data_IF_131807148952
#
_entry.id   IF_131807148952
#
_cell.length_a   1.000
_cell.length_b   1.000
_cell.length_c   1.000
_cell.angle_alpha   90.00
_cell.angle_beta   90.00
_cell.angle_gamma   90.00
#
_symmetry.space_group_name_H-M   'P 1'
#
loop_
_entity.id
_entity.type
_entity.pdbx_description
1 polymer ?
#
# COMPACT_ATOMS: atom_id res chain seq x y z
N UNK A 1 -20.88 9.17 -26.60
CA UNK A 1 -20.75 8.20 -25.31
C UNK A 1 -19.97 7.08 -26.43
N UNK A 2 -18.62 6.94 -26.21
CA UNK A 2 -17.90 5.93 -26.61
C UNK A 2 -18.04 4.45 -26.32
N UNK A 3 -17.95 4.10 -27.86
CA UNK A 3 -18.40 2.60 -27.84
C UNK A 3 -17.52 1.79 -26.84
N UNK A 4 -16.34 2.29 -26.11
CA UNK A 4 -15.12 2.06 -25.78
C UNK A 4 -16.01 1.67 -23.92
N UNK A 5 -16.40 3.00 -23.96
CA UNK A 5 -16.97 3.02 -22.70
C UNK A 5 -18.17 2.15 -22.42
N UNK A 6 -19.15 1.78 -23.18
CA UNK A 6 -20.36 1.10 -23.09
C UNK A 6 -19.72 0.07 -22.83
N UNK A 7 -18.87 -0.88 -23.32
CA UNK A 7 -18.18 -2.11 -23.70
C UNK A 7 -17.21 -2.19 -22.13
N UNK A 8 -16.52 -1.31 -22.07
CA UNK A 8 -16.19 -1.56 -20.23
C UNK A 8 -17.23 -1.44 -19.32
N UNK A 9 -18.24 -0.63 -19.05
CA UNK A 9 -19.22 -0.39 -18.34
C UNK A 9 -20.22 -1.82 -18.52
N UNK A 10 -20.17 -2.12 -19.76
CA UNK A 10 -20.78 -3.92 -19.69
C UNK A 10 -20.31 -5.00 -18.95
N UNK A 11 -18.67 -4.90 -19.54
CA UNK A 11 -18.12 -6.29 -19.20
C UNK A 11 -18.12 -6.23 -17.48
N UNK A 12 -17.71 -4.88 -16.90
CA UNK A 12 -17.88 -4.70 -15.56
C UNK A 12 -18.93 -5.18 -15.09
N UNK A 13 -20.21 -4.92 -15.70
CA UNK A 13 -21.42 -5.52 -14.89
C UNK A 13 -21.92 -6.65 -14.97
N UNK A 14 -21.28 -7.66 -16.32
CA UNK A 14 -21.27 -9.12 -16.32
C UNK A 14 -20.55 -9.94 -15.66
N UNK A 15 -19.23 -9.38 -14.99
CA UNK A 15 -18.37 -9.95 -14.16
C UNK A 15 -18.28 -10.34 -13.13
N UNK A 16 -18.67 -8.72 -12.37
CA UNK A 16 -19.16 -8.57 -10.81
C UNK A 16 -19.81 -9.11 -10.36
N UNK A 17 -20.99 -8.88 -10.80
CA UNK A 17 -22.12 -9.54 -10.58
C UNK A 17 -22.16 -11.13 -10.06
N UNK A 18 -22.40 -12.07 -11.28
CA UNK A 18 -22.68 -13.39 -11.45
C UNK A 18 -21.17 -13.37 -10.69
N UNK A 19 -19.78 -12.97 -10.43
CA UNK A 19 -18.95 -13.71 -10.07
C UNK A 19 -19.13 -13.39 -8.17
N UNK A 20 -19.30 -13.08 -8.19
CA UNK A 20 -19.92 -12.26 -6.72
C UNK A 20 -20.74 -13.18 -6.05
N UNK A 21 -21.79 -13.44 -6.82
CA UNK A 21 -22.98 -14.70 -6.13
C UNK A 21 -22.51 -16.30 -6.76
N UNK A 22 -21.56 -16.26 -7.39
CA UNK A 22 -20.62 -17.76 -7.71
C UNK A 22 -19.94 -17.81 -6.45
N UNK A 23 -19.10 -16.92 -6.07
CA UNK A 23 -18.05 -16.59 -4.98
C UNK A 23 -18.64 -17.06 -3.64
N UNK A 24 -20.09 -16.51 -3.43
CA UNK A 24 -21.07 -16.39 -2.54
C UNK A 24 -21.79 -17.76 -1.95
N UNK A 25 -21.81 -18.64 -3.21
CA UNK A 25 -22.24 -19.69 -3.32
C UNK A 25 -21.35 -20.50 -2.57
N UNK A 26 -20.56 -20.75 -3.50
CA UNK A 26 -19.22 -21.38 -3.25
C UNK A 26 -19.03 -21.45 -1.30
N UNK A 27 -19.16 -20.25 -1.38
CA UNK A 27 -18.24 -20.06 -0.05
C UNK A 27 -19.23 -20.54 1.26
N UNK A 28 -20.22 -20.57 0.95
CA UNK A 28 -21.56 -21.58 1.42
C UNK A 28 -21.39 -23.19 1.81
N UNK A 29 -21.37 -23.42 0.58
CA UNK A 29 -21.28 -25.06 -0.02
C UNK A 29 -20.46 -25.50 0.44
N UNK A 30 -18.65 -25.14 1.11
CA UNK A 30 -17.70 -25.42 1.40
C UNK A 30 -16.93 -25.08 2.54
N UNK A 31 -16.84 -25.12 3.52
CA UNK A 31 -16.48 -25.04 4.99
C UNK A 31 -14.84 -24.67 5.26
N UNK A 32 -14.37 -25.54 4.15
CA UNK A 32 -12.73 -24.95 3.81
C UNK A 32 -12.73 -23.41 3.67
N UNK A 33 -13.55 -23.14 2.54
CA UNK A 33 -13.69 -21.58 1.87
C UNK A 33 -14.13 -20.98 2.51
N UNK A 34 -15.37 -21.50 3.67
CA UNK A 34 -15.95 -20.77 4.46
C UNK A 34 -14.48 -19.80 5.47
N UNK A 35 -14.09 -20.52 5.87
CA UNK A 35 -12.71 -20.61 6.71
C UNK A 35 -11.86 -19.71 6.14
N UNK A 36 -11.39 -19.85 4.92
CA UNK A 36 -10.91 -18.97 4.48
C UNK A 36 -11.02 -17.45 4.32
N UNK A 37 -12.19 -17.61 3.81
CA UNK A 37 -13.07 -15.96 3.62
C UNK A 37 -13.40 -15.18 5.19
N UNK A 38 -13.36 -15.98 5.63
CA UNK A 38 -14.13 -15.41 7.34
C UNK A 38 -12.76 -14.97 7.62
N UNK A 39 -11.37 -15.56 7.93
CA UNK A 39 -10.30 -15.11 8.21
C UNK A 39 -9.54 -14.42 7.53
N UNK A 40 -9.47 -14.21 5.88
CA UNK A 40 -9.51 -12.96 5.25
C UNK A 40 -9.80 -12.21 4.97
N UNK A 41 -11.18 -11.84 5.51
CA UNK A 41 -12.21 -10.75 5.74
C UNK A 41 -11.76 -9.94 7.02
N UNK A 42 -11.87 -10.89 8.37
CA UNK A 42 -11.20 -10.89 9.49
C UNK A 42 -9.42 -9.45 9.74
N UNK A 43 -9.37 -10.69 8.68
CA UNK A 43 -7.82 -9.91 8.44
C UNK A 43 -7.84 -8.57 7.95
N UNK A 44 -8.68 -8.39 6.83
CA UNK A 44 -8.47 -7.25 6.11
C UNK A 44 -9.11 -5.88 6.97
N UNK A 45 -10.23 -6.47 7.81
CA UNK A 45 -11.13 -5.54 8.65
C UNK A 45 -10.09 -5.00 9.44
N UNK A 46 -9.57 -5.90 10.77
CA UNK A 46 -8.14 -5.86 11.27
C UNK A 46 -7.33 -4.58 11.15
N UNK A 47 -6.57 -5.00 9.53
CA UNK A 47 -6.06 -4.04 9.22
C UNK A 47 -6.88 -2.34 8.69
N UNK A 48 -7.59 -2.50 8.00
CA UNK A 48 -8.71 -1.44 7.95
C UNK A 48 -8.53 -0.64 9.47
N UNK A 49 -9.33 -1.48 10.25
CA UNK A 49 -9.63 -0.63 11.54
C UNK A 49 -8.50 -0.66 12.20
N UNK A 50 -6.97 -0.63 12.17
CA UNK A 50 -6.38 -0.51 12.69
C UNK A 50 -5.57 0.64 11.74
N UNK A 51 -5.37 0.87 10.59
CA UNK A 51 -5.56 2.11 9.56
C UNK A 51 -6.13 3.19 10.06
N UNK A 52 -7.59 3.21 10.45
CA UNK A 52 -8.53 3.98 10.55
C UNK A 52 -8.09 4.40 12.10
N UNK A 53 -7.85 3.40 12.94
CA UNK A 53 -7.81 3.97 14.28
C UNK A 53 -5.88 4.62 14.90
N UNK A 54 -5.05 4.29 13.89
CA UNK A 54 -3.42 4.83 13.67
C UNK A 54 -3.98 6.02 13.00
N UNK A 55 -4.83 6.57 11.80
CA UNK A 55 -5.26 7.83 11.76
C UNK A 55 -6.11 8.78 11.70
N UNK A 56 -6.97 8.57 12.60
CA UNK A 56 -8.34 9.09 13.08
C UNK A 56 -8.37 9.35 14.87
N UNK A 57 -7.70 8.62 15.03
CA UNK A 57 -7.16 8.38 16.64
C UNK A 57 -6.44 9.24 17.74
N UNK A 58 -6.56 10.58 17.82
CA UNK A 58 -5.38 11.93 17.99
C UNK A 58 -4.61 11.14 19.21
N UNK A 59 -3.23 10.54 19.13
CA UNK A 59 -2.69 9.60 19.99
C UNK A 59 -2.21 10.47 20.97
N UNK A 60 -2.20 11.60 20.73
CA UNK A 60 -1.69 12.89 21.98
C UNK A 60 -3.24 12.67 22.54
N UNK A 61 -4.63 12.53 22.80
CA UNK A 61 -5.37 12.80 23.17
C UNK A 61 -5.80 11.52 24.55
N UNK A 62 -5.78 10.33 24.08
CA UNK A 62 -5.04 9.30 24.52
C UNK A 62 -4.07 9.26 25.42
N UNK A 63 -2.84 10.00 25.05
CA UNK A 63 -2.15 9.62 25.78
C UNK A 63 -2.04 10.61 26.92
N UNK A 64 -2.71 11.76 26.61
CA UNK A 64 -3.07 12.98 27.50
C UNK A 64 -3.74 11.99 28.90
N UNK A 65 -4.83 11.39 28.30
CA UNK A 65 -5.94 10.69 29.06
C UNK A 65 -5.17 9.90 29.98
N UNK A 66 -4.44 9.09 29.41
CA UNK A 66 -3.59 7.62 30.08
C UNK A 66 -2.76 8.23 30.90
N UNK A 67 -1.80 9.62 30.74
CA UNK A 67 -1.20 10.67 31.70
C UNK A 67 -1.85 10.55 32.55
N UNK A 68 -2.94 11.52 32.81
CA UNK A 68 -4.11 11.87 33.55
C UNK A 68 -4.56 11.20 34.81
N UNK A 69 -4.71 10.13 34.19
CA UNK A 69 -5.16 8.81 34.68
C UNK A 69 -4.11 8.45 35.30
N UNK A 70 -3.00 8.22 35.31
CA UNK A 70 -1.77 7.43 35.54
C UNK A 70 -1.42 8.79 36.34
N UNK A 71 -1.44 9.61 36.38
CA UNK A 71 -1.12 10.52 38.16
C UNK A 71 -2.03 10.68 39.04
N UNK A 72 -3.27 10.78 38.58
CA UNK A 72 -4.49 10.72 39.33
C UNK A 72 -4.32 9.77 40.15
N UNK A 73 -4.04 8.36 39.62
CA UNK A 73 -3.71 6.97 40.50
C UNK A 73 -2.85 7.25 41.03
N UNK A 74 -1.66 8.09 41.10
CA UNK A 74 -0.63 7.94 41.92
C UNK A 74 -1.26 8.80 42.98
N UNK A 75 -1.67 10.19 42.87
CA UNK A 75 -2.17 11.41 43.34
C UNK A 75 -3.09 10.34 44.91
N UNK A 76 -3.96 9.56 44.34
CA UNK A 76 -4.35 8.66 45.30
C UNK A 76 -4.27 8.06 46.03
N UNK A 77 -2.92 6.90 46.04
CA UNK A 77 -2.14 5.94 46.53
C UNK A 77 -0.69 7.13 47.63
N UNK A 78 -0.67 8.24 47.14
CA UNK A 78 0.55 9.24 47.78
C UNK A 78 -0.61 9.92 48.67
N UNK A 79 -1.90 9.69 48.81
CA UNK A 79 -3.07 10.70 49.59
C UNK A 79 -3.56 9.39 50.54
N UNK A 80 -3.19 7.99 49.83
CA UNK A 80 -3.45 7.05 51.11
C UNK A 80 -2.76 6.59 51.83
N UNK A 81 -1.15 6.36 51.23
CA UNK A 81 -0.01 6.06 52.29
C UNK A 81 0.56 7.52 53.12
N UNK A 82 0.46 7.46 54.41
CA UNK A 82 0.44 7.98 55.67
C UNK A 82 1.66 8.51 55.55
N UNK A 83 1.99 10.18 55.96
CA UNK A 83 3.86 10.39 55.53
C UNK A 83 4.37 10.00 56.79
N UNK A 84 5.22 8.96 56.21
CA UNK A 84 6.55 8.02 56.97
C UNK A 84 7.62 7.72 56.01
N UNK A 85 9.07 7.69 56.82
CA UNK A 85 10.21 8.11 56.17
C UNK A 85 10.26 7.03 55.25
N UNK A 86 10.19 6.52 54.43
CA UNK A 86 10.78 5.58 53.36
C UNK A 86 11.93 4.91 53.27
N UNK A 87 11.82 3.54 53.23
CA UNK A 87 13.21 3.15 52.96
C UNK A 87 13.47 2.71 51.69
N UNK A 88 14.87 2.52 51.09
CA UNK A 88 14.97 2.40 49.47
C UNK A 88 14.49 1.27 48.90
N UNK A 89 14.00 0.15 49.81
CA UNK A 89 13.30 -1.00 49.56
C UNK A 89 11.76 -0.99 49.04
N UNK A 90 11.46 0.56 50.04
CA UNK A 90 9.50 0.62 49.30
C UNK A 90 9.44 1.40 48.36
N UNK A 91 10.39 2.46 48.23
CA UNK A 91 10.70 2.81 46.76
C UNK A 91 10.72 2.36 45.49
N UNK A 92 11.21 1.09 45.76
CA UNK A 92 11.84 0.42 44.48
C UNK A 92 10.37 -0.77 44.13
N UNK A 93 9.26 -1.04 45.20
CA UNK A 93 8.08 -1.67 45.25
C UNK A 93 7.29 -0.72 44.88
N UNK A 94 7.09 0.36 45.36
CA UNK A 94 6.03 1.64 44.96
C UNK A 94 6.23 2.02 43.14
N UNK A 95 7.67 2.15 42.77
CA UNK A 95 8.36 2.69 41.44
C UNK A 95 7.16 1.11 40.72
N UNK A 96 7.69 -0.20 40.96
CA UNK A 96 7.18 -1.42 40.36
C UNK A 96 6.10 -1.25 39.90
N UNK A 97 5.41 -1.13 41.03
CA UNK A 97 3.74 -1.23 41.04
C UNK A 97 2.86 -0.17 40.49
N UNK A 98 3.38 1.16 40.46
CA UNK A 98 3.37 2.39 39.48
C UNK A 98 3.58 2.16 37.95
N UNK A 99 4.38 1.72 37.74
CA UNK A 99 4.32 0.89 36.61
C UNK A 99 3.82 -0.17 35.95
N UNK A 100 3.38 -0.94 37.14
CA UNK A 100 2.65 -2.30 36.67
C UNK A 100 1.27 -1.44 36.84
N UNK A 101 0.75 -1.05 37.27
CA UNK A 101 -0.58 0.19 37.24
C UNK A 101 -0.10 1.23 35.97
N UNK A 102 0.67 1.98 35.38
CA UNK A 102 0.52 2.31 34.04
C UNK A 102 0.40 1.57 32.90
N UNK A 103 0.92 0.29 33.34
CA UNK A 103 1.13 -0.83 32.56
C UNK A 103 -0.18 -1.19 31.86
N UNK A 104 -1.11 -1.51 33.20
CA UNK A 104 -2.52 -1.43 32.92
C UNK A 104 -4.04 -1.13 31.95
N UNK A 105 -3.50 0.55 32.74
CA UNK A 105 -4.14 1.57 32.23
C UNK A 105 -4.13 1.90 30.90
N UNK A 106 -2.23 2.04 30.25
CA UNK A 106 -1.95 1.45 28.90
C UNK A 106 -2.86 0.34 28.34
N UNK A 107 -2.77 -0.94 28.88
CA UNK A 107 -3.84 -1.83 28.37
C UNK A 107 -5.31 -1.43 27.96
N UNK A 108 -5.84 -0.99 29.01
CA UNK A 108 -7.40 -0.97 29.17
C UNK A 108 -7.82 0.04 27.89
N UNK A 109 -6.76 1.14 27.59
CA UNK A 109 -7.35 2.21 26.17
C UNK A 109 -6.90 2.28 25.44
N UNK A 110 -6.31 0.28 24.77
CA UNK A 110 -6.11 -0.13 23.72
C UNK A 110 -7.63 -0.68 22.76
N UNK A 111 -7.79 -0.33 21.61
CA UNK A 111 -9.31 -0.11 20.75
C UNK A 111 -9.27 -1.59 20.71
N UNK A 112 -10.86 -2.33 21.56
CA UNK A 112 -11.19 -3.39 20.87
C UNK A 112 -11.74 -4.15 19.87
N UNK A 113 -11.03 -3.81 18.35
CA UNK A 113 -11.74 -4.48 17.60
C UNK A 113 -12.67 -5.73 17.64
N UNK A 114 -13.83 -5.20 17.34
CA UNK A 114 -14.72 -6.44 17.28
C UNK A 114 -14.92 -7.11 15.84
N UNK A 115 -14.98 -8.65 15.85
CA UNK A 115 -14.80 -9.53 14.74
C UNK A 115 -16.26 -9.40 14.09
N UNK A 116 -16.31 -9.39 12.88
CA UNK A 116 -17.48 -9.36 12.33
C UNK A 116 -18.11 -10.53 12.46
N UNK A 117 -19.92 -10.59 12.01
CA UNK A 117 -20.33 -11.81 11.95
C UNK A 117 -20.32 -12.14 10.80
N UNK A 118 -20.63 -13.51 10.73
CA UNK A 118 -19.77 -14.80 9.55
C UNK A 118 -20.45 -14.21 8.22
N UNK A 119 -21.79 -13.96 8.41
CA UNK A 119 -22.26 -13.51 7.27
C UNK A 119 -21.83 -12.10 6.50
N UNK A 120 -21.38 -11.16 7.21
CA UNK A 120 -20.94 -9.89 6.86
C UNK A 120 -19.43 -10.22 6.21
N UNK A 121 -18.53 -10.89 7.35
CA UNK A 121 -17.36 -11.57 6.52
C UNK A 121 -17.15 -12.39 4.98
N UNK A 122 -18.32 -13.09 4.74
CA UNK A 122 -18.44 -13.62 3.27
C UNK A 122 -19.14 -12.70 2.59
N UNK A 123 -19.91 -11.92 2.64
CA UNK A 123 -20.02 -11.03 2.19
C UNK A 123 -19.15 -9.56 1.29
N UNK A 124 -18.52 -9.35 2.13
CA UNK A 124 -17.28 -8.42 2.14
C UNK A 124 -16.18 -8.68 1.44
N UNK A 125 -15.83 -10.33 1.91
CA UNK A 125 -14.65 -10.68 1.68
C UNK A 125 -15.22 -11.49 -0.08
N UNK A 126 -16.26 -11.80 -0.84
CA UNK A 126 -16.58 -11.77 -2.00
C UNK A 126 -16.50 -10.47 -2.69
N UNK A 127 -16.97 -9.23 -2.01
CA UNK A 127 -17.22 -8.17 -2.77
C UNK A 127 -15.54 -7.62 -3.21
N UNK A 128 -14.81 -8.35 -2.02
CA UNK A 128 -12.73 -7.58 -2.47
C UNK A 128 -12.89 -8.48 -3.57
N UNK A 129 -13.06 -10.00 -3.27
CA UNK A 129 -12.13 -10.93 -4.26
C UNK A 129 -12.58 -10.45 -5.67
N UNK A 130 -14.32 -10.27 -6.16
CA UNK A 130 -14.83 -9.53 -7.46
C UNK A 130 -14.11 -8.35 -7.72
N UNK A 131 -14.02 -7.43 -7.21
CA UNK A 131 -13.49 -6.13 -7.37
C UNK A 131 -11.49 -6.42 -7.84
N UNK A 132 -11.31 -7.09 -6.84
CA UNK A 132 -9.62 -7.79 -6.94
C UNK A 132 -9.45 -8.09 -8.24
N UNK A 133 -10.35 -8.80 -9.08
CA UNK A 133 -10.46 -10.16 -9.76
C UNK A 133 -10.19 -9.19 -11.04
N UNK A 134 -11.43 -7.78 -11.18
CA UNK A 134 -11.51 -7.18 -12.44
C UNK A 134 -10.23 -6.42 -12.74
N UNK A 135 -9.93 -5.99 -11.07
CA UNK A 135 -8.28 -4.70 -11.17
C UNK A 135 -6.70 -5.74 -11.97
N UNK A 136 -7.24 -7.05 -11.36
CA UNK A 136 -5.82 -8.15 -11.78
C UNK A 136 -5.87 -7.95 -13.40
N UNK A 137 -7.17 -8.83 -14.34
CA UNK A 137 -7.76 -8.63 -15.32
C UNK A 137 -7.11 -7.47 -16.17
N UNK A 138 -7.43 -6.08 -15.51
CA UNK A 138 -6.88 -4.90 -15.83
C UNK A 138 -5.45 -4.46 -16.01
N UNK A 139 -4.84 -4.49 -14.83
CA UNK A 139 -3.18 -4.32 -14.58
C UNK A 139 -3.08 -5.60 -15.58
N UNK A 140 -3.14 -7.11 -15.32
CA UNK A 140 -2.36 -8.08 -16.22
C UNK A 140 -2.49 -7.32 -17.64
N UNK A 141 -3.46 -6.36 -18.38
CA UNK A 141 -3.59 -6.29 -19.80
C UNK A 141 -2.90 -5.32 -19.71
N UNK A 142 -2.74 -4.33 -18.89
CA UNK A 142 -1.95 -2.71 -19.10
C UNK A 142 -0.54 -2.98 -19.19
N UNK A 143 -0.40 -3.96 -18.45
CA UNK A 143 1.22 -4.67 -17.68
C UNK A 143 1.38 -5.33 -19.28
N UNK A 144 0.81 -6.22 -20.04
CA UNK A 144 1.11 -6.76 -20.98
C UNK A 144 1.82 -6.00 -22.21
N UNK A 145 0.59 -5.53 -22.39
CA UNK A 145 0.30 -4.26 -23.52
C UNK A 145 1.98 -3.10 -23.32
N UNK A 146 2.03 -2.97 -22.19
CA UNK A 146 3.32 -2.15 -21.77
C UNK A 146 4.49 -2.67 -22.21
N UNK A 147 4.65 -3.78 -21.71
CA UNK A 147 5.89 -5.00 -22.21
C UNK A 147 6.06 -5.35 -23.83
N UNK A 148 4.47 -5.42 -24.16
CA UNK A 148 4.77 -5.79 -25.58
C UNK A 148 4.94 -4.06 -26.55
N UNK A 149 4.12 -3.21 -26.12
CA UNK A 149 5.03 -1.76 -26.64
C UNK A 149 5.91 -1.17 -26.51
N UNK A 150 6.68 -1.61 -25.14
CA UNK A 150 8.06 -1.43 -24.97
C UNK A 150 9.61 -2.14 -26.56
N UNK A 151 8.87 -3.41 -26.23
CA UNK A 151 9.49 -4.23 -27.38
C UNK A 151 9.74 -3.73 -28.55
N UNK A 152 8.48 -2.68 -28.99
CA UNK A 152 8.28 -2.30 -30.13
C UNK A 152 9.28 -0.82 -30.17
N UNK A 153 8.98 -0.11 -29.61
CA UNK A 153 9.55 0.93 -29.19
C UNK A 153 11.54 0.80 -28.90
N UNK A 154 11.74 0.02 -28.54
CA UNK A 154 13.53 -0.99 -28.30
C UNK A 154 13.51 -0.89 -30.37
N UNK A 155 13.19 -1.60 -31.01
CA UNK A 155 13.70 -1.83 -32.35
C UNK A 155 13.41 -0.56 -33.48
N UNK A 156 12.61 0.44 -33.01
CA UNK A 156 12.56 1.68 -33.28
C UNK A 156 13.12 2.94 -33.03
N UNK A 157 13.91 2.63 -31.35
CA UNK A 157 14.87 3.52 -30.98
C UNK A 157 16.26 2.95 -32.24
N UNK A 158 16.41 1.65 -31.98
CA UNK A 158 17.44 0.98 -32.59
C UNK A 158 17.94 1.36 -33.92
N UNK A 159 16.79 1.43 -35.02
CA UNK A 159 16.41 1.85 -36.16
C UNK A 159 16.98 3.63 -35.98
N UNK A 160 16.67 4.30 -35.62
CA UNK A 160 16.50 5.76 -35.27
C UNK A 160 18.26 5.92 -34.58
N UNK A 161 19.00 5.27 -34.53
CA UNK A 161 20.20 5.32 -33.96
C UNK A 161 21.07 4.74 -35.13
N UNK A 162 20.76 3.91 -35.77
CA UNK A 162 21.50 3.05 -36.76
C UNK A 162 21.46 4.40 -38.06
N UNK A 163 20.51 5.09 -38.29
CA UNK A 163 20.35 6.51 -39.11
C UNK A 163 21.18 7.65 -38.56
N UNK A 164 20.85 7.26 -37.48
CA UNK A 164 22.11 8.67 -36.88
C UNK A 164 23.55 8.33 -37.17
N UNK A 165 24.29 7.33 -36.68
CA UNK A 165 25.25 7.12 -37.52
C UNK A 165 25.53 6.94 -38.76
N UNK A 166 24.43 6.59 -39.31
CA UNK A 166 24.84 6.78 -41.00
C UNK A 166 25.46 8.43 -41.53
N UNK A 167 24.27 8.87 -41.02
CA UNK A 167 23.97 10.72 -41.18
C UNK A 167 25.23 11.20 -41.08
N UNK A 168 26.16 11.06 -39.50
CA UNK A 168 27.28 10.95 -39.29
C UNK A 168 28.50 10.70 -39.90
N UNK A 169 28.37 9.92 -40.55
CA UNK A 169 29.45 9.20 -41.26
C UNK A 169 29.64 9.83 -42.42
N UNK A 170 28.16 10.23 -42.69
CA UNK A 170 28.63 11.09 -44.30
C UNK A 170 28.51 12.59 -43.96
N UNK A 171 28.49 13.21 -43.16
CA UNK A 171 28.78 13.97 -42.38
C UNK A 171 30.64 14.39 -42.13
N UNK A 172 31.21 13.26 -41.64
CA UNK A 172 32.37 13.59 -41.48
C UNK A 172 33.49 13.29 -42.99
N UNK A 173 32.34 12.67 -43.74
CA UNK A 173 33.10 12.33 -45.13
C UNK A 173 32.74 13.57 -45.69
N UNK A 174 32.35 14.32 -45.67
CA UNK A 174 31.61 15.91 -46.56
C UNK A 174 33.23 16.66 -46.05
N UNK A 175 33.22 16.52 -44.49
CA UNK A 175 34.35 17.08 -44.04
C UNK A 175 35.36 17.28 -44.25
N UNK A 176 35.83 15.43 -44.56
CA UNK A 176 37.14 14.98 -45.14
C UNK A 176 37.84 16.15 -46.30
N UNK A 177 36.67 15.68 -47.08
CA UNK A 177 36.68 15.99 -48.66
C UNK A 177 36.78 17.32 -48.62
N UNK A 178 36.04 18.57 -47.91
CA UNK A 178 36.72 19.50 -48.37
C UNK A 178 37.70 20.33 -47.28
N UNK A 179 38.24 19.45 -46.52
CA UNK A 179 39.31 19.94 -45.61
C UNK A 179 40.22 19.44 -47.25
N UNK A 180 40.65 18.03 -47.59
CA UNK A 180 41.33 17.94 -49.12
C UNK A 180 41.29 18.95 -50.19
N UNK A 181 40.11 19.76 -49.99
CA UNK A 181 39.83 20.27 -51.50
C UNK A 181 40.50 21.84 -51.25
N UNK A 182 40.68 22.41 -49.63
CA UNK A 182 41.53 23.39 -48.93
C UNK A 182 42.93 22.96 -49.82
N UNK A 183 43.50 22.16 -49.44
CA UNK A 183 45.23 21.75 -48.98
C UNK A 183 44.75 21.52 -50.67
N UNK A 184 44.29 21.31 -51.50
CA UNK A 184 44.58 21.35 -53.19
C UNK A 184 44.51 22.75 -53.40
N UNK A 185 43.81 23.76 -52.88
CA UNK A 185 43.52 25.01 -53.08
C UNK A 185 44.69 25.69 -52.70
N UNK A 186 45.52 25.37 -51.84
CA UNK A 186 46.62 26.10 -51.07
C UNK A 186 47.60 25.72 -51.74
N UNK A 187 47.52 24.77 -52.34
CA UNK A 187 49.09 24.13 -53.37
C UNK A 187 49.23 24.70 -54.80
N UNK A 188 47.60 25.34 -54.92
CA UNK A 188 47.64 25.41 -56.35
C UNK A 188 47.71 27.35 -56.54
N UNK A 189 47.77 27.75 -55.34
CA UNK A 189 47.99 29.08 -55.07
C UNK A 189 49.45 29.52 -55.04
N UNK A 190 50.49 28.12 -54.34
CA UNK A 190 51.76 28.77 -54.41
C UNK A 190 52.60 28.69 -55.66
#
# INVERSE_FOLDING_TARGET
>A
MSVTLKLATLAVRTLAKPLSNRIKKTAKEHPKWRRLFVNFSQGLHRIDMRMRLGLLQDQEVINRQIKKEAEAAEARRRAAEAPTVMTEAQMKEHDKMTEEEKKKIKESHKPRIRPLSESKAIEAGANFLSEAFIFGVGAVIIIFESWRSSRKEKGRRSEVADKLDALQEEVDKISSLEAEILRLRAENEE
#
